data_IF_185401644059
#
_entry.id   IF_185401644059
#
_cell.length_a   1.000
_cell.length_b   1.000
_cell.length_c   1.000
_cell.angle_alpha   90.00
_cell.angle_beta   90.00
_cell.angle_gamma   90.00
#
_symmetry.space_group_name_H-M   'P 1'
#
loop_
_entity.id
_entity.type
_entity.pdbx_description
1 polymer ?
#
# COMPACT_ATOMS: atom_id res chain seq x y z
N UNK A 1 1.51 -6.05 22.79
CA UNK A 1 1.19 -7.06 22.96
C UNK A 1 0.84 -7.42 24.28
N UNK A 2 1.31 -6.68 25.71
CA UNK A 2 0.76 -7.08 26.84
C UNK A 2 -0.69 -6.78 27.18
N UNK A 3 -1.61 -5.57 26.14
CA UNK A 3 -3.38 -5.86 26.07
C UNK A 3 -3.66 -6.70 25.64
N UNK A 4 -3.23 -7.68 24.69
CA UNK A 4 -3.75 -8.64 24.17
C UNK A 4 -4.15 -9.85 24.70
N UNK A 5 -2.51 -10.32 25.64
CA UNK A 5 -2.31 -11.39 26.18
C UNK A 5 -3.59 -11.14 27.19
N UNK A 6 -3.42 -9.83 27.97
CA UNK A 6 -4.17 -9.76 29.18
C UNK A 6 -5.56 -10.01 29.24
N UNK A 7 -6.33 -9.62 27.69
CA UNK A 7 -7.60 -8.77 27.47
C UNK A 7 -7.94 -10.26 26.76
N UNK A 8 -7.72 -10.90 25.70
CA UNK A 8 -7.73 -12.40 25.02
C UNK A 8 -7.58 -13.33 25.92
N UNK A 9 -8.71 -13.96 26.57
CA UNK A 9 -8.52 -14.80 27.70
C UNK A 9 -9.01 -15.96 27.01
N UNK A 10 -10.66 -15.59 26.37
CA UNK A 10 -10.96 -17.14 26.10
C UNK A 10 -11.34 -17.15 24.45
N UNK A 11 -11.58 -18.04 23.71
CA UNK A 11 -11.95 -18.70 22.64
C UNK A 11 -12.41 -17.70 21.94
N UNK A 12 -13.62 -17.50 22.34
CA UNK A 12 -14.62 -16.89 22.20
C UNK A 12 -14.19 -15.28 22.19
N UNK A 13 -13.38 -14.58 22.98
CA UNK A 13 -13.26 -13.22 22.59
C UNK A 13 -12.12 -13.07 21.76
N UNK A 14 -11.74 -14.26 21.61
CA UNK A 14 -10.29 -14.30 20.25
C UNK A 14 -11.22 -14.43 19.05
N UNK A 15 -12.40 -15.20 18.87
CA UNK A 15 -13.11 -15.09 17.71
C UNK A 15 -14.34 -13.57 17.66
N UNK A 16 -14.88 -12.59 18.54
CA UNK A 16 -15.26 -11.67 18.51
C UNK A 16 -14.35 -10.60 18.34
N UNK A 17 -12.93 -10.43 18.82
CA UNK A 17 -11.58 -9.64 18.13
C UNK A 17 -11.79 -9.60 16.62
N UNK A 18 -11.41 -10.72 16.12
CA UNK A 18 -11.32 -11.23 14.84
C UNK A 18 -12.06 -10.57 14.11
N UNK A 19 -13.99 -10.82 14.42
CA UNK A 19 -14.94 -10.29 13.76
C UNK A 19 -14.49 -8.54 13.88
N UNK A 20 -14.75 -8.10 14.73
CA UNK A 20 -14.26 -6.53 14.99
C UNK A 20 -13.54 -5.83 14.37
N UNK A 21 -12.33 -6.48 13.93
CA UNK A 21 -10.83 -5.97 13.02
C UNK A 21 -11.68 -6.33 11.31
N UNK A 22 -12.18 -7.63 11.17
CA UNK A 22 -13.18 -7.59 9.63
C UNK A 22 -14.14 -6.61 9.46
N UNK A 23 -14.81 -6.39 10.75
CA UNK A 23 -15.84 -5.53 10.41
C UNK A 23 -15.07 -4.18 10.24
N UNK A 24 -14.25 -3.49 10.49
CA UNK A 24 -13.44 -2.35 10.20
C UNK A 24 -13.33 -2.46 8.76
N UNK A 25 -12.53 -3.80 8.73
CA UNK A 25 -12.08 -3.97 7.55
C UNK A 25 -13.35 -3.64 5.96
N UNK A 26 -14.33 -4.64 6.10
CA UNK A 26 -15.62 -4.39 5.81
C UNK A 26 -15.97 -2.42 5.37
N UNK A 27 -15.98 -2.06 6.82
CA UNK A 27 -16.56 -0.81 7.03
C UNK A 27 -15.80 0.72 5.69
N UNK A 28 -14.35 0.41 6.24
CA UNK A 28 -13.03 0.90 5.74
C UNK A 28 -13.75 1.02 3.90
N UNK A 29 -13.49 -0.46 3.52
CA UNK A 29 -13.45 -0.75 2.33
C UNK A 29 -14.87 -0.49 1.55
N UNK A 30 -16.13 -0.58 1.97
CA UNK A 30 -17.09 -0.63 1.36
C UNK A 30 -17.16 0.87 1.25
N UNK A 31 -16.78 2.11 1.78
CA UNK A 31 -16.97 3.62 2.09
C UNK A 31 -15.99 3.47 0.58
N UNK A 32 -14.82 2.96 0.58
CA UNK A 32 -14.32 2.93 -1.19
C UNK A 32 -14.44 2.43 -2.02
N UNK A 33 -15.51 1.47 -1.89
CA UNK A 33 -16.49 1.28 -2.91
C UNK A 33 -17.46 1.68 -3.20
N UNK A 34 -18.19 2.89 -2.52
CA UNK A 34 -19.29 3.47 -2.88
C UNK A 34 -18.75 4.71 -3.19
N UNK A 35 -17.90 5.12 -2.89
CA UNK A 35 -16.98 6.43 -3.88
C UNK A 35 -16.70 5.98 -5.09
N UNK A 36 -16.25 4.90 -4.93
CA UNK A 36 -15.29 4.71 -6.59
C UNK A 36 -16.76 4.43 -7.56
N UNK A 37 -17.95 3.62 -7.18
CA UNK A 37 -19.12 3.50 -7.62
C UNK A 37 -20.22 4.86 -7.99
N UNK A 38 -19.94 5.86 -7.29
CA UNK A 38 -20.52 6.84 -7.38
C UNK A 38 -19.58 8.18 -8.00
N UNK A 39 -17.90 8.04 -8.07
CA UNK A 39 -17.51 8.80 -8.64
C UNK A 39 -17.29 10.45 -8.10
N UNK A 40 -17.55 10.11 -6.48
CA UNK A 40 -18.03 11.24 -5.74
C UNK A 40 -16.56 11.61 -5.15
N UNK A 41 -15.35 11.75 -5.81
CA UNK A 41 -14.28 11.76 -4.96
C UNK A 41 -14.07 12.96 -4.29
N UNK A 42 -14.74 13.72 -4.18
CA UNK A 42 -14.51 15.40 -3.20
C UNK A 42 -15.52 15.03 -1.88
N UNK A 43 -16.18 13.57 -1.58
CA UNK A 43 -16.70 13.58 -0.34
C UNK A 43 -15.74 12.49 0.57
N UNK A 44 -14.91 13.12 1.25
CA UNK A 44 -14.07 12.62 1.95
C UNK A 44 -15.11 11.68 3.24
N UNK A 45 -16.46 11.51 2.97
CA UNK A 45 -17.36 10.70 4.04
C UNK A 45 -16.92 11.26 5.42
N UNK A 46 -16.82 12.16 6.16
CA UNK A 46 -16.36 12.79 7.40
C UNK A 46 -15.19 12.46 7.46
N UNK A 47 -13.58 12.13 6.60
CA UNK A 47 -12.62 11.66 6.58
C UNK A 47 -12.51 10.38 6.57
N UNK A 48 -13.46 9.20 6.45
CA UNK A 48 -13.57 7.70 6.20
C UNK A 48 -13.21 7.23 4.72
N UNK A 49 -12.62 8.45 4.10
CA UNK A 49 -12.60 8.00 2.52
C UNK A 49 -11.89 9.15 1.82
N UNK A 50 -10.65 9.71 2.11
CA UNK A 50 -9.95 10.21 1.40
C UNK A 50 -9.21 9.70 0.37
N UNK A 51 -9.46 10.79 -0.56
CA UNK A 51 -8.48 10.48 -1.97
C UNK A 51 -7.36 11.35 -1.94
N UNK A 52 -6.34 10.17 -1.65
CA UNK A 52 -4.47 10.99 -2.31
C UNK A 52 -4.48 11.53 -3.63
N UNK A 53 -3.96 12.63 -3.66
CA UNK A 53 -3.50 13.50 -4.08
C UNK A 53 -2.51 12.48 -5.53
N UNK A 54 -1.87 11.78 -5.03
CA UNK A 54 -1.55 10.95 -6.15
C UNK A 54 -2.07 10.47 -7.10
N UNK A 55 -2.60 10.75 -8.33
CA UNK A 55 -2.78 10.13 -9.36
C UNK A 55 -2.40 9.35 -9.91
N UNK A 56 -2.69 7.95 -11.17
CA UNK A 56 -1.92 7.32 -11.66
C UNK A 56 -2.21 7.54 -12.80
N UNK A 57 -1.38 7.28 -14.11
CA UNK A 57 -2.06 7.14 -15.50
C UNK A 57 -2.38 5.38 -15.69
N UNK A 58 -3.38 5.50 -16.41
CA UNK A 58 -3.84 4.59 -17.08
C UNK A 58 -3.47 3.68 -18.18
N UNK A 59 -2.55 4.34 -18.90
CA UNK A 59 -1.57 4.08 -20.18
C UNK A 59 -3.01 4.32 -21.29
N UNK A 60 -3.89 4.93 -20.94
CA UNK A 60 -4.74 5.48 -22.08
C UNK A 60 -4.58 6.80 -22.53
N UNK A 61 -4.58 7.55 -23.62
CA UNK A 61 -4.85 8.49 -23.83
C UNK A 61 -5.93 9.25 -24.29
N UNK A 62 -6.55 9.98 -24.26
CA UNK A 62 -7.55 10.55 -24.56
C UNK A 62 -7.75 11.14 -26.51
N UNK A 63 -8.53 11.50 -27.28
CA UNK A 63 -8.52 11.96 -28.28
C UNK A 63 -7.48 13.28 -28.92
N UNK A 64 -7.43 14.03 -27.22
CA UNK A 64 -6.38 15.27 -27.55
C UNK A 64 -4.87 15.16 -27.16
N UNK A 65 -4.68 13.86 -26.91
CA UNK A 65 -3.29 13.45 -26.50
C UNK A 65 -2.80 13.53 -25.09
N UNK A 66 -3.77 13.56 -24.30
CA UNK A 66 -3.85 13.89 -23.01
C UNK A 66 -4.17 12.06 -22.28
N UNK A 67 -2.96 12.12 -21.15
CA UNK A 67 -3.05 11.14 -20.42
C UNK A 67 -4.25 11.05 -19.56
N UNK A 68 -5.16 9.94 -19.91
CA UNK A 68 -6.12 9.87 -18.47
C UNK A 68 -5.57 9.05 -17.54
N UNK A 69 -6.01 9.69 -16.40
CA UNK A 69 -5.45 9.68 -14.57
C UNK A 69 -7.04 9.15 -14.07
N UNK A 70 -6.15 8.47 -13.34
CA UNK A 70 -7.15 7.62 -11.84
C UNK A 70 -6.78 8.19 -10.68
N UNK A 71 -7.49 8.19 -10.05
CA UNK A 71 -7.10 8.65 -8.34
C UNK A 71 -7.27 7.52 -7.67
N UNK A 72 -6.71 7.92 -6.55
CA UNK A 72 -5.87 6.32 -5.52
C UNK A 72 -6.72 6.83 -4.37
N UNK A 73 -7.63 5.94 -4.14
CA UNK A 73 -8.48 5.68 -2.81
C UNK A 73 -7.53 5.54 -1.47
N UNK A 74 -7.47 5.67 -0.46
CA UNK A 74 -6.56 5.66 0.67
C UNK A 74 -7.31 5.38 2.02
N UNK A 75 -8.62 5.42 1.92
CA UNK A 75 -9.96 5.09 3.12
C UNK A 75 -9.32 6.39 3.96
N UNK A 76 -9.63 5.70 5.45
CA UNK A 76 -9.27 6.55 6.32
C UNK A 76 -8.02 6.93 6.61
N UNK A 77 -6.98 6.18 6.09
CA UNK A 77 -5.91 6.43 6.56
C UNK A 77 -5.07 7.50 6.14
N UNK A 78 -5.34 7.56 4.94
CA UNK A 78 -4.92 9.12 4.11
C UNK A 78 -3.47 9.28 3.24
N UNK A 79 -3.36 7.63 3.51
CA UNK A 79 -1.96 6.88 2.58
C UNK A 79 -2.27 5.73 2.33
N UNK A 80 -2.04 5.79 0.83
CA UNK A 80 -2.80 4.68 -0.35
C UNK A 80 -2.00 3.59 -0.13
N UNK A 81 -0.67 3.19 -0.09
CA UNK A 81 0.07 2.06 -0.03
C UNK A 81 -0.13 1.79 1.64
N UNK A 82 0.07 2.65 2.81
CA UNK A 82 -0.17 1.64 4.14
C UNK A 82 -2.11 1.38 4.16
N UNK A 83 -2.87 1.83 3.66
CA UNK A 83 -4.14 1.66 3.57
C UNK A 83 -4.52 0.00 2.72
N UNK A 84 -3.61 0.15 1.38
CA UNK A 84 -3.34 -1.26 1.37
C UNK A 84 -2.96 -2.52 2.08
N UNK A 85 -1.62 -2.16 2.59
CA UNK A 85 -1.20 -3.21 3.50
C UNK A 85 -2.27 -3.53 5.04
N UNK A 86 -3.02 -2.34 5.27
CA UNK A 86 -4.39 -2.57 6.33
C UNK A 86 -5.14 -3.46 5.88
N UNK A 87 -5.96 -3.27 4.68
CA UNK A 87 -6.53 -4.47 3.83
C UNK A 87 -5.94 -5.62 3.55
N UNK A 88 -4.75 -5.41 3.13
CA UNK A 88 -4.05 -7.11 3.04
C UNK A 88 -4.11 -7.64 4.28
N UNK A 89 -3.66 -7.26 5.19
CA UNK A 89 -4.11 -8.35 6.60
C UNK A 89 -5.19 -9.22 6.85
N UNK A 90 -5.94 -7.84 6.50
CA UNK A 90 -7.58 -8.62 6.82
C UNK A 90 -7.85 -9.70 6.36
N UNK A 91 -7.37 -9.38 4.99
CA UNK A 91 -7.71 -10.84 3.99
C UNK A 91 -8.05 -12.27 4.41
N UNK A 92 -6.50 -12.35 4.74
CA UNK A 92 -6.29 -13.68 5.80
C UNK A 92 -7.38 -14.29 6.95
N UNK A 93 -7.90 -13.49 7.80
CA UNK A 93 -8.30 -13.29 8.46
C UNK A 93 -9.66 -13.42 8.08
N UNK A 94 -9.88 -12.71 6.92
CA UNK A 94 -11.58 -12.89 6.55
C UNK A 94 -11.79 -14.54 6.10
N UNK A 95 -10.72 -14.84 5.29
CA UNK A 95 -10.87 -15.93 4.59
C UNK A 95 -10.85 -17.62 5.47
N UNK A 96 -9.99 -16.73 6.82
CA UNK A 96 -10.31 -18.31 7.79
C UNK A 96 -11.27 -18.30 8.38
N UNK A 97 -12.08 -17.45 8.65
CA UNK A 97 -13.53 -17.00 8.94
C UNK A 97 -14.63 -18.21 7.71
N UNK A 98 -14.59 -18.24 6.88
CA UNK A 98 -15.21 -19.12 5.85
C UNK A 98 -14.83 -20.56 6.47
N UNK A 99 -13.61 -21.00 6.73
CA UNK A 99 -13.44 -22.41 7.37
C UNK A 99 -14.06 -22.94 8.59
N UNK A 100 -13.60 -21.34 9.12
CA UNK A 100 -13.80 -21.53 10.87
C UNK A 100 -14.74 -21.65 11.43
N UNK A 101 -16.10 -21.33 10.84
CA UNK A 101 -17.28 -20.85 11.19
C UNK A 101 -18.15 -22.24 11.13
N UNK A 102 -19.22 -22.46 11.80
CA UNK A 102 -19.52 -23.81 11.67
C UNK A 102 -21.21 -23.60 11.30
N UNK A 103 -21.83 -21.88 11.62
CA UNK A 103 -23.27 -21.58 10.23
C UNK A 103 -22.71 -21.25 9.30
N UNK A 104 -23.06 -21.94 8.35
CA UNK A 104 -23.48 -21.38 6.91
C UNK A 104 -23.21 -19.77 6.73
N UNK A 105 -24.60 -19.69 7.22
CA UNK A 105 -24.62 -17.67 6.50
C UNK A 105 -23.73 -16.74 7.73
N UNK A 106 -23.07 -17.44 8.67
CA UNK A 106 -21.88 -16.74 9.31
C UNK A 106 -20.98 -16.69 7.64
N UNK A 107 -20.44 -18.17 7.32
CA UNK A 107 -19.55 -18.04 6.16
C UNK A 107 -20.13 -17.32 4.84
N UNK A 108 -21.14 -17.15 4.73
CA UNK A 108 -21.41 -16.36 3.74
C UNK A 108 -20.95 -14.76 4.11
N UNK A 109 -21.17 -13.93 5.41
CA UNK A 109 -21.02 -13.48 5.59
C UNK A 109 -19.13 -12.96 5.56
N UNK A 110 -18.81 -13.71 5.59
CA UNK A 110 -17.02 -13.72 5.78
C UNK A 110 -16.36 -13.53 4.73
N UNK A 111 -17.29 -14.61 3.31
CA UNK A 111 -17.39 -14.35 2.04
C UNK A 111 -17.26 -13.13 1.63
N UNK A 112 -18.66 -12.76 1.65
CA UNK A 112 -19.09 -11.25 1.64
C UNK A 112 -17.96 -10.42 1.70
N UNK A 113 -17.25 -10.10 2.87
CA UNK A 113 -16.61 -9.30 3.96
C UNK A 113 -15.32 -9.55 2.85
N UNK A 114 -14.87 -10.73 1.98
CA UNK A 114 -13.49 -10.62 1.12
C UNK A 114 -13.83 -9.47 0.19
N UNK A 115 -14.81 -9.30 -0.29
CA UNK A 115 -15.46 -8.05 -1.69
C UNK A 115 -14.92 -6.94 -1.24
N UNK A 116 -15.36 -6.38 -0.41
CA UNK A 116 -14.88 -5.05 -0.14
C UNK A 116 -13.74 -4.77 0.76
N UNK A 117 -13.04 -5.94 1.16
CA UNK A 117 -11.59 -5.85 1.62
C UNK A 117 -10.68 -5.54 0.12
N UNK A 118 -10.75 -6.88 -0.51
CA UNK A 118 -9.77 -6.83 -2.38
C UNK A 118 -10.19 -5.45 -2.52
N UNK A 119 -11.57 -4.79 -2.64
CA UNK A 119 -11.88 -3.82 -3.38
C UNK A 119 -10.65 -2.83 -2.83
N UNK A 120 -10.68 -2.67 -1.51
CA UNK A 120 -9.90 -1.47 -0.93
C UNK A 120 -8.51 -1.44 -1.62
N UNK A 121 -8.04 -2.93 -1.41
CA UNK A 121 -6.74 -3.30 -2.03
C UNK A 121 -6.37 -2.67 -3.44
N UNK A 122 -7.41 -2.84 -4.49
CA UNK A 122 -7.46 -2.52 -5.73
C UNK A 122 -7.41 -1.48 -5.94
N UNK A 123 -8.23 -0.72 -5.59
CA UNK A 123 -9.08 0.84 -5.83
C UNK A 123 -7.52 1.68 -5.10
N UNK A 124 -6.96 1.41 -3.89
CA UNK A 124 -5.39 1.55 -3.58
C UNK A 124 -4.81 2.28 -5.09
N UNK A 125 -4.78 1.02 -5.85
CA UNK A 125 -3.72 1.00 -6.83
C UNK A 125 -2.58 0.80 -6.27
N UNK A 126 -2.27 0.10 -5.37
CA UNK A 126 -0.68 -0.45 -4.53
C UNK A 126 -0.09 -1.27 -5.01
N UNK A 127 1.34 -1.65 -5.91
CA UNK A 127 1.72 -2.24 -6.13
C UNK A 127 1.79 -3.09 -5.54
N UNK A 128 2.75 -2.84 -4.74
CA UNK A 128 3.16 -3.68 -3.18
C UNK A 128 2.10 -4.05 -2.45
N UNK A 129 0.69 -3.73 -2.58
CA UNK A 129 -1.07 -4.40 -1.92
C UNK A 129 -0.69 -5.89 -2.87
N UNK A 130 -0.70 -5.39 -4.12
CA UNK A 130 -0.67 -7.12 -5.39
C UNK A 130 0.27 -7.91 -4.67
N UNK A 131 1.42 -7.17 -4.37
CA UNK A 131 2.41 -8.38 -4.18
C UNK A 131 2.43 -8.83 -2.95
N UNK A 132 1.90 -8.19 -1.72
CA UNK A 132 1.77 -8.62 -0.78
C UNK A 132 0.16 -9.37 -0.58
N UNK A 133 -0.74 -9.67 -1.73
CA UNK A 133 -1.66 -10.63 -1.55
C UNK A 133 -0.84 -11.75 -2.00
N UNK A 134 -0.16 -11.78 -2.88
CA UNK A 134 0.58 -12.98 -3.27
C UNK A 134 1.10 -13.56 -2.47
N UNK A 135 1.72 -13.39 -1.74
CA UNK A 135 2.74 -13.24 -0.42
C UNK A 135 2.19 -14.04 0.30
N UNK A 136 1.14 -13.63 0.52
CA UNK A 136 -0.05 -13.81 1.70
C UNK A 136 -0.60 -15.10 0.95
N UNK A 137 -1.16 -15.56 -0.26
CA UNK A 137 -1.57 -16.70 -0.93
C UNK A 137 -0.49 -18.06 -0.57
N UNK A 138 0.90 -17.45 -1.00
CA UNK A 138 1.65 -18.52 -0.68
C UNK A 138 1.71 -18.73 0.74
N UNK A 139 2.07 -17.57 1.92
CA UNK A 139 1.96 -18.13 3.17
C UNK A 139 1.12 -19.05 4.14
N UNK A 140 -0.12 -18.74 3.37
CA UNK A 140 -0.91 -19.80 3.09
C UNK A 140 -1.08 -21.19 3.01
N UNK A 141 -0.89 -21.07 1.71
CA UNK A 141 -0.41 -22.66 1.31
C UNK A 141 0.67 -23.57 1.88
N UNK A 142 1.75 -22.59 2.10
CA UNK A 142 2.99 -23.19 2.76
C UNK A 142 2.42 -23.29 4.66
N UNK A 143 1.67 -22.44 5.02
CA UNK A 143 0.73 -23.33 6.80
C UNK A 143 -0.26 -24.25 6.47
N UNK A 144 -0.44 -24.84 5.08
CA UNK A 144 -1.34 -25.85 4.79
C UNK A 144 -2.65 -25.53 5.24
N UNK A 145 -3.36 -24.20 5.11
CA UNK A 145 -4.57 -23.49 5.83
C UNK A 145 -5.63 -23.58 4.51
N UNK A 146 -4.90 -23.59 3.15
CA UNK A 146 -5.48 -23.69 2.23
C UNK A 146 -4.93 -24.89 0.84
N UNK A 147 -5.53 -25.40 -0.11
CA UNK A 147 -4.65 -26.02 -1.03
C UNK A 147 -4.51 -25.15 -2.03
N UNK A 148 -3.70 -25.83 -2.90
CA UNK A 148 -2.67 -25.02 -4.13
C UNK A 148 -3.82 -24.87 -4.82
N UNK A 149 -4.54 -25.74 -5.13
CA UNK A 149 -5.38 -25.54 -6.72
C UNK A 149 -6.78 -24.11 -5.73
N UNK A 150 -6.97 -24.51 -4.50
CA UNK A 150 -7.75 -23.55 -4.23
C UNK A 150 -7.32 -21.47 -4.83
N UNK A 151 -5.93 -21.63 -4.72
CA UNK A 151 -5.45 -20.75 -4.65
C UNK A 151 -5.47 -20.01 -6.77
N UNK A 152 -5.53 -21.27 -7.37
CA UNK A 152 -5.78 -20.94 -8.74
C UNK A 152 -6.81 -20.44 -9.03
N UNK A 153 -7.83 -21.26 -8.33
CA UNK A 153 -9.15 -20.73 -8.34
C UNK A 153 -9.31 -19.03 -7.83
N UNK A 154 -8.74 -18.59 -7.05
CA UNK A 154 -8.82 -17.24 -6.70
C UNK A 154 -7.99 -16.20 -7.28
N UNK A 155 -6.46 -17.02 -8.12
CA UNK A 155 -6.17 -16.43 -8.76
C UNK A 155 -7.26 -15.82 -9.68
N UNK A 156 -7.93 -17.05 -10.62
CA UNK A 156 -8.48 -17.12 -11.40
C UNK A 156 -9.64 -16.07 -11.58
N UNK A 157 -10.55 -16.40 -10.44
CA UNK A 157 -11.59 -15.31 -10.41
C UNK A 157 -10.81 -13.80 -10.09
N UNK A 158 -10.02 -13.44 -9.29
CA UNK A 158 -8.93 -12.14 -9.13
C UNK A 158 -9.10 -11.68 -10.57
N UNK A 159 -8.18 -12.38 -11.17
CA UNK A 159 -7.92 -12.20 -12.74
C UNK A 159 -9.14 -11.69 -13.59
N UNK A 160 -10.01 -12.44 -13.17
CA UNK A 160 -11.27 -12.47 -14.31
C UNK A 160 -12.04 -10.86 -13.35
N UNK A 161 -12.12 -10.38 -12.40
CA UNK A 161 -12.20 -9.76 -11.56
C UNK A 161 -11.75 -8.38 -12.24
N UNK A 162 -10.37 -8.39 -12.14
CA UNK A 162 -9.53 -6.97 -12.32
C UNK A 162 -9.42 -7.13 -13.77
N UNK A 163 -9.59 -7.84 -14.55
CA UNK A 163 -9.94 -7.20 -16.24
C UNK A 163 -11.19 -6.73 -16.41
N UNK A 164 -12.01 -7.17 -15.56
CA UNK A 164 -13.57 -6.39 -15.74
C UNK A 164 -13.73 -5.21 -14.89
N UNK A 165 -13.15 -5.11 -13.77
CA UNK A 165 -13.53 -3.91 -12.81
C UNK A 165 -12.64 -3.33 -12.85
N UNK A 166 -11.33 -3.24 -13.09
CA UNK A 166 -9.99 -2.53 -12.73
C UNK A 166 -9.03 -2.68 -13.83
N UNK A 167 -9.21 -2.44 -14.90
CA UNK A 167 -7.94 -2.89 -16.13
C UNK A 167 -6.59 -2.39 -16.12
N UNK A 168 -7.02 -0.72 -15.44
CA UNK A 168 -6.30 0.15 -15.00
C UNK A 168 -5.10 -0.11 -14.37
N UNK A 169 -5.47 -1.23 -13.34
CA UNK A 169 -4.57 -2.12 -12.47
C UNK A 169 -3.59 -2.57 -12.60
N UNK A 170 -3.63 -3.80 -14.35
CA UNK A 170 -2.73 -4.45 -14.78
C UNK A 170 -1.67 -3.88 -15.15
N UNK A 171 -2.39 -2.78 -16.06
CA UNK A 171 -0.96 -1.67 -16.95
C UNK A 171 -0.55 -0.95 -15.66
N UNK A 172 -0.34 -0.83 -14.54
CA UNK A 172 0.54 -0.52 -13.03
C UNK A 172 1.11 -1.41 -12.58
N UNK A 173 0.53 -2.73 -13.20
CA UNK A 173 1.29 -4.10 -12.79
C UNK A 173 2.03 -4.05 -13.69
N UNK A 174 2.27 -4.18 -14.58
CA UNK A 174 3.35 -4.00 -15.73
C UNK A 174 4.70 -3.48 -15.52
N UNK A 175 3.85 -2.25 -15.75
CA UNK A 175 4.85 -0.88 -15.29
C UNK A 175 6.04 -1.43 -13.85
N UNK A 176 5.35 -2.19 -12.67
CA UNK A 176 6.01 -2.62 -11.76
C UNK A 176 6.93 -3.82 -12.52
N UNK A 177 6.59 -4.69 -13.03
CA UNK A 177 7.61 -5.83 -13.63
C UNK A 177 9.21 -5.22 -14.63
N UNK A 178 8.23 -4.25 -15.54
CA UNK A 178 9.59 -3.23 -15.99
C UNK A 178 10.87 -2.91 -14.84
N UNK A 179 10.29 -2.42 -13.76
CA UNK A 179 11.19 -2.21 -12.91
C UNK A 179 12.11 -2.53 -12.03
N UNK A 180 11.57 -4.36 -11.99
CA UNK A 180 12.65 -5.73 -11.99
C UNK A 180 13.63 -5.66 -12.81
N UNK A 181 13.59 -5.47 -14.31
CA UNK A 181 14.11 -5.48 -15.60
C UNK A 181 15.15 -4.02 -15.23
N UNK A 182 15.34 -3.41 -14.29
CA UNK A 182 16.02 -1.96 -14.24
C UNK A 182 16.94 -2.38 -12.94
N UNK A 183 16.97 -3.41 -12.27
CA UNK A 183 18.13 -4.24 -11.82
C UNK A 183 19.08 -5.28 -12.53
N UNK A 184 18.65 -5.22 -13.71
CA UNK A 184 19.60 -5.71 -14.94
C UNK A 184 20.26 -4.76 -15.84
N UNK A 185 20.13 -3.15 -15.30
CA UNK A 185 20.74 -2.06 -16.10
C UNK A 185 20.34 -0.64 -16.57
N UNK A 186 19.11 -0.49 -16.73
CA UNK A 186 18.72 0.25 -17.57
C UNK A 186 18.21 1.68 -17.01
N UNK A 187 18.65 2.60 -16.10
CA UNK A 187 17.72 3.36 -15.33
C UNK A 187 17.58 4.53 -16.07
N UNK A 188 17.31 4.84 -17.21
CA UNK A 188 16.46 5.61 -18.01
C UNK A 188 15.08 5.59 -18.21
N UNK A 189 14.38 3.73 -18.18
CA UNK A 189 13.29 3.37 -18.10
C UNK A 189 12.47 2.96 -16.99
N UNK A 190 13.08 3.85 -15.50
CA UNK A 190 12.39 3.44 -14.78
C UNK A 190 11.21 3.96 -14.36
N UNK A 191 10.25 3.22 -14.34
CA UNK A 191 8.97 3.84 -14.16
C UNK A 191 8.74 4.66 -12.63
N UNK A 192 7.96 6.12 -12.64
CA UNK A 192 8.33 7.53 -12.10
C UNK A 192 8.20 7.53 -10.58
N UNK A 193 7.45 6.25 -10.03
CA UNK A 193 7.78 6.43 -9.00
C UNK A 193 9.09 5.38 -7.76
N UNK A 194 9.68 4.70 -8.96
CA UNK A 194 11.46 4.14 -8.56
C UNK A 194 12.24 5.57 -8.47
N UNK A 195 11.72 6.18 -9.66
CA UNK A 195 12.98 6.99 -9.98
C UNK A 195 12.55 8.19 -8.66
N UNK A 196 11.22 8.26 -8.03
CA UNK A 196 11.21 9.56 -7.25
C UNK A 196 11.71 9.06 -6.17
N UNK A 197 11.40 7.56 -5.76
CA UNK A 197 12.37 6.45 -4.48
C UNK A 197 13.80 7.12 -4.61
N UNK A 198 14.48 6.39 -5.53
CA UNK A 198 15.80 6.52 -5.56
C UNK A 198 16.06 7.93 -5.39
N UNK A 199 15.81 8.90 -6.07
CA UNK A 199 16.20 10.40 -6.38
C UNK A 199 16.12 10.71 -4.61
N UNK A 200 14.84 10.58 -3.98
CA UNK A 200 14.92 10.89 -2.44
C UNK A 200 15.94 10.10 -1.62
N UNK A 201 16.12 9.35 -2.01
CA UNK A 201 16.76 8.77 -1.01
C UNK A 201 18.43 8.64 -1.19
N UNK A 202 19.04 9.24 -2.37
CA UNK A 202 20.01 9.60 -3.15
C UNK A 202 20.13 11.17 -2.46
N UNK A 203 19.36 12.12 -2.65
CA UNK A 203 18.97 13.32 -1.65
C UNK A 203 19.44 12.95 -0.24
N UNK A 204 18.56 12.40 0.59
CA UNK A 204 19.10 12.08 1.75
C UNK A 204 20.42 11.91 2.27
N UNK A 205 20.77 10.90 1.30
CA UNK A 205 22.07 10.67 1.36
C UNK A 205 23.19 11.94 1.06
N UNK A 206 23.06 12.35 0.07
CA UNK A 206 23.96 13.41 0.11
C UNK A 206 23.84 14.84 0.83
N UNK A 207 22.57 14.62 1.50
CA UNK A 207 22.58 15.23 2.90
C UNK A 207 23.51 15.25 4.08
N UNK A 208 23.69 14.13 3.77
CA UNK A 208 24.44 13.31 5.07
C UNK A 208 26.06 13.84 4.78
N UNK A 209 26.25 13.25 3.66
CA UNK A 209 28.07 13.54 2.89
C UNK A 209 27.92 14.59 3.39
N UNK A 210 27.13 16.20 3.59
CA UNK A 210 27.12 17.32 3.85
C UNK A 210 27.31 17.76 4.94
N UNK A 211 26.28 17.57 5.93
CA UNK A 211 26.51 17.04 7.16
C UNK A 211 26.76 15.79 8.04
N UNK A 212 28.11 15.54 8.06
CA UNK A 212 27.90 13.74 8.73
C UNK A 212 27.80 13.80 10.60
N UNK A 213 28.27 15.18 10.86
CA UNK A 213 28.40 15.06 12.31
C UNK A 213 26.64 14.79 13.31
N UNK A 214 26.50 16.13 12.81
CA UNK A 214 25.02 17.01 13.43
C UNK A 214 23.78 16.56 12.48
N UNK A 215 23.92 16.21 11.37
CA UNK A 215 22.81 16.52 10.23
C UNK A 215 22.63 17.75 10.48
N UNK A 216 20.86 18.09 9.66
CA UNK A 216 20.55 19.48 9.49
C UNK A 216 19.28 19.93 10.41
N UNK A 217 18.98 18.60 11.22
CA UNK A 217 18.20 19.06 12.19
C UNK A 217 16.80 18.01 12.01
N UNK A 218 16.40 17.54 13.49
CA UNK A 218 15.16 16.58 12.93
C UNK A 218 14.06 16.87 12.09
N UNK A 219 13.73 15.83 11.54
CA UNK A 219 12.37 16.89 10.57
C UNK A 219 12.69 18.11 9.33
N UNK A 220 14.47 18.14 9.27
CA UNK A 220 14.61 18.82 7.92
C UNK A 220 14.62 18.62 6.62
N UNK A 221 15.06 17.31 6.79
CA UNK A 221 15.34 16.53 5.56
C UNK A 221 14.15 16.77 4.59
N UNK A 222 12.90 16.51 5.03
CA UNK A 222 11.50 16.86 3.61
C UNK A 222 11.96 17.50 3.19
N UNK A 223 12.17 19.43 3.77
CA UNK A 223 12.74 20.38 2.90
C UNK A 223 13.74 20.85 1.97
N UNK A 224 14.41 20.00 2.72
CA UNK A 224 15.76 19.55 1.49
C UNK A 224 15.75 18.70 0.46
N UNK A 225 15.08 17.63 0.70
CA UNK A 225 15.33 16.69 -0.12
C UNK A 225 14.71 17.06 -1.72
N UNK A 226 14.04 17.96 -1.58
CA UNK A 226 13.64 18.65 -3.16
C UNK A 226 15.04 19.69 -3.33
N UNK A 227 15.96 20.13 -2.75
CA UNK A 227 16.64 21.08 -3.45
C UNK A 227 18.15 19.48 -4.36
N UNK A 228 18.71 18.92 -3.02
CA UNK A 228 19.13 17.99 -3.44
C UNK A 228 18.61 17.15 -5.01
N UNK A 229 17.47 16.83 -4.39
CA UNK A 229 16.62 15.78 -5.20
C UNK A 229 16.68 16.76 -6.70
N UNK A 230 16.57 17.95 -7.03
CA UNK A 230 15.87 18.11 -8.26
C UNK A 230 17.63 18.65 -8.63
N UNK A 231 18.59 18.83 -8.23
CA UNK A 231 19.86 18.80 -8.69
C UNK A 231 20.74 17.70 -9.10
N UNK A 232 20.09 16.37 -8.63
CA UNK A 232 20.63 15.23 -9.16
C UNK A 232 19.68 14.42 -10.51
N UNK A 233 18.99 15.25 -10.76
CA UNK A 233 18.49 15.79 -12.24
C UNK A 233 17.69 14.04 -12.80
N UNK A 234 17.30 13.03 -11.49
CA UNK A 234 16.49 12.30 -12.47
C UNK A 234 14.83 12.22 -12.31
N UNK A 235 14.22 13.19 -11.44
CA UNK A 235 12.73 13.23 -11.78
C UNK A 235 12.89 14.79 -10.73
N UNK A 236 11.97 15.94 -10.77
CA UNK A 236 11.57 16.55 -10.59
C UNK A 236 10.77 16.58 -9.26
N UNK A 237 11.23 16.77 -8.14
CA UNK A 237 10.00 16.25 -6.55
C UNK A 237 9.37 17.82 -6.60
N UNK A 238 8.04 17.68 -6.77
CA UNK A 238 7.41 18.52 -6.22
C UNK A 238 6.71 18.27 -5.13
N UNK A 239 6.75 19.15 -4.07
CA UNK A 239 6.50 19.29 -2.54
C UNK A 239 7.63 18.95 -1.52
N UNK A 240 7.65 18.66 -0.49
CA UNK A 240 8.40 18.51 0.62
C UNK A 240 8.28 16.67 0.56
N UNK A 241 9.26 15.97 -0.03
CA UNK A 241 8.81 14.55 -0.03
C UNK A 241 10.25 14.12 1.29
N UNK A 242 9.43 13.11 2.27
CA UNK A 242 10.19 12.58 2.66
C UNK A 242 10.80 11.23 2.42
N UNK A 243 12.04 11.21 2.51
CA UNK A 243 12.93 9.81 2.52
C UNK A 243 11.53 8.55 2.52
N UNK A 244 11.67 7.73 1.77
CA UNK A 244 11.07 6.14 2.02
C UNK A 244 11.99 5.49 2.82
N UNK A 245 12.99 5.94 3.29
CA UNK A 245 13.96 5.01 4.35
C UNK A 245 13.70 5.50 5.31
N UNK A 246 13.16 5.28 6.78
CA UNK A 246 13.52 6.48 7.97
C UNK A 246 15.45 6.25 8.47
N UNK A 247 15.77 5.65 8.32
CA UNK A 247 17.28 5.00 8.90
C UNK A 247 17.71 6.17 7.99
N UNK A 248 17.48 6.53 6.43
CA UNK A 248 18.19 7.57 5.85
C UNK A 248 18.11 8.92 6.27
N UNK A 249 16.79 8.89 6.48
CA UNK A 249 16.22 10.53 6.99
C UNK A 249 16.69 10.74 8.38
N UNK A 250 16.80 9.43 9.54
CA UNK A 250 17.13 10.25 10.44
C UNK A 250 18.63 9.96 10.63
N UNK A 251 19.36 9.46 9.72
CA UNK A 251 21.37 9.84 9.37
C UNK A 251 21.21 11.08 8.85
N UNK A 252 20.08 11.27 7.95
CA UNK A 252 20.27 12.80 7.08
C UNK A 252 19.94 13.74 8.64
N UNK A 253 18.66 13.86 9.18
CA UNK A 253 18.21 14.56 10.28
C UNK A 253 19.58 14.81 11.12
N UNK A 254 19.92 13.83 11.83
CA UNK A 254 21.22 14.42 13.18
C UNK A 254 22.08 13.51 12.90
N UNK A 255 22.43 13.26 11.80
CA UNK A 255 23.67 12.69 11.84
C UNK A 255 23.87 11.25 11.92
N UNK A 256 25.67 11.31 12.25
CA UNK A 256 26.40 9.93 13.31
C UNK A 256 26.02 10.68 14.12
N UNK A 257 26.22 11.53 15.55
CA UNK A 257 25.79 11.68 16.23
C UNK A 257 24.00 11.17 17.13
N UNK A 258 23.31 11.50 16.64
CA UNK A 258 21.67 11.17 16.43
C UNK A 258 21.78 9.54 16.33
N UNK A 259 22.02 9.11 15.09
CA UNK A 259 21.90 8.03 14.80
C UNK A 259 22.39 6.80 15.71
N UNK A 260 23.67 6.96 16.46
CA UNK A 260 24.24 6.00 17.23
C UNK A 260 23.84 6.21 18.72
N UNK A 261 22.98 7.44 19.18
CA UNK A 261 21.87 7.39 20.22
C UNK A 261 20.88 6.20 19.77
N UNK A 262 20.28 6.12 18.86
CA UNK A 262 19.27 5.70 18.29
C UNK A 262 19.38 4.51 18.46
N UNK A 263 20.51 3.83 17.95
CA UNK A 263 20.70 2.37 18.10
C UNK A 263 21.40 1.75 19.16
N UNK A 264 21.53 2.22 20.05
CA UNK A 264 21.98 2.06 21.39
C UNK A 264 20.81 1.76 22.47
#
# INVERSE_FOLDING_TARGET
YWLILNTIRTRELLHMSIWAIVVAGILMGSLSLIQEVTKDYDNDFAGMAVVDNGVINTGEVNSFGTEIKRNRLSGPIGEKNRYAQVMVVLLPLALMRIWAERRWWVRLIAAGACIPIVAGVLLSFSRGGGVAVAVTFVAMVAMRMIKWWQVLLLVAIGYVVITTVAPDYLYRLSTAADVADLATGNAQDAGGAVRGRATSGLAAFYIFLDYPAFGIGPGQTSKHTREYGNEIGYRKLEGNRRAHNMYLEELADTGLAGFTLLMS
#
